data_IF_200643512474
#
_entry.id   IF_200643512474
#
_cell.length_a   1.000
_cell.length_b   1.000
_cell.length_c   1.000
_cell.angle_alpha   90.00
_cell.angle_beta   90.00
_cell.angle_gamma   90.00
#
_symmetry.space_group_name_H-M   'P 1'
#
loop_
_entity.id
_entity.type
_entity.pdbx_description
1 polymer ?
#
# COMPACT_ATOMS: atom_id res chain seq x y z
N UNK A 1 7.89 -16.29 11.58
CA UNK A 1 8.02 -15.50 10.15
C UNK A 1 8.29 -13.82 10.29
N UNK A 2 6.97 -13.56 10.72
CA UNK A 2 7.20 -11.98 10.52
C UNK A 2 8.10 -10.98 11.34
N UNK A 3 8.60 -11.12 12.31
CA UNK A 3 9.25 -10.66 13.22
C UNK A 3 10.91 -10.83 12.83
N UNK A 4 11.27 -12.12 12.50
CA UNK A 4 12.57 -12.67 11.73
C UNK A 4 12.47 -11.58 10.63
N UNK A 5 11.68 -11.25 9.42
CA UNK A 5 11.53 -10.77 8.37
C UNK A 5 11.81 -9.13 8.68
N UNK A 6 10.86 -8.91 9.86
CA UNK A 6 10.93 -7.00 10.15
C UNK A 6 12.63 -6.53 11.09
N UNK A 7 13.51 -7.87 11.04
CA UNK A 7 14.73 -7.48 12.37
C UNK A 7 15.62 -7.85 11.20
N UNK A 8 15.12 -8.59 10.32
CA UNK A 8 16.51 -9.21 9.55
C UNK A 8 16.41 -8.64 8.31
N UNK A 9 16.69 -7.98 7.30
CA UNK A 9 16.73 -7.66 5.99
C UNK A 9 17.44 -8.20 5.11
N UNK A 10 18.18 -8.83 5.32
CA UNK A 10 18.95 -9.89 4.26
C UNK A 10 18.23 -10.88 4.24
N UNK A 11 17.14 -11.19 4.79
CA UNK A 11 15.90 -12.66 5.01
C UNK A 11 14.98 -12.13 3.93
N UNK A 12 14.52 -10.78 4.70
CA UNK A 12 13.47 -10.16 4.07
C UNK A 12 13.59 -9.62 2.16
N UNK A 13 14.82 -9.73 1.82
CA UNK A 13 15.27 -9.38 0.69
C UNK A 13 15.23 -10.67 -0.25
N UNK A 14 15.57 -11.80 0.28
CA UNK A 14 15.65 -13.07 0.01
C UNK A 14 14.32 -13.63 -0.21
N UNK A 15 13.26 -13.48 0.35
CA UNK A 15 12.05 -13.72 0.35
C UNK A 15 11.44 -13.00 -0.88
N UNK A 16 11.74 -11.73 -1.18
CA UNK A 16 10.87 -11.16 -1.67
C UNK A 16 11.76 -11.45 -3.14
N UNK A 17 13.06 -11.76 -3.47
CA UNK A 17 13.57 -12.38 -4.77
C UNK A 17 12.92 -13.79 -5.28
N UNK A 18 12.45 -14.45 -3.91
CA UNK A 18 11.39 -15.27 -4.53
C UNK A 18 10.58 -15.22 -5.15
N UNK A 19 9.65 -14.17 -4.49
CA UNK A 19 8.73 -14.11 -4.50
C UNK A 19 7.73 -13.36 -5.45
N UNK A 20 8.64 -12.04 -5.71
CA UNK A 20 8.73 -10.50 -6.55
C UNK A 20 7.98 -10.91 -7.94
N UNK A 21 8.58 -12.07 -8.68
CA UNK A 21 8.30 -12.58 -10.35
C UNK A 21 7.39 -13.27 -10.17
N UNK A 22 6.93 -14.01 -9.03
CA UNK A 22 5.48 -14.50 -9.10
C UNK A 22 4.26 -13.70 -8.93
N UNK A 23 4.53 -12.75 -8.30
CA UNK A 23 3.34 -11.67 -7.85
C UNK A 23 3.31 -10.70 -8.89
N UNK A 24 4.50 -10.21 -9.93
CA UNK A 24 4.18 -9.26 -10.90
C UNK A 24 3.53 -10.35 -11.92
N UNK A 25 4.09 -11.40 -13.09
CA UNK A 25 3.25 -12.73 -13.07
C UNK A 25 1.76 -12.76 -13.16
N UNK A 26 1.45 -13.01 -12.12
CA UNK A 26 0.23 -13.22 -11.33
C UNK A 26 -1.00 -11.95 -11.92
N UNK A 27 -0.46 -10.36 -11.50
CA UNK A 27 -0.52 -8.98 -11.31
C UNK A 27 -1.05 -8.69 -13.08
N UNK A 28 -0.03 -9.15 -13.99
CA UNK A 28 -0.08 -9.06 -15.40
C UNK A 28 -1.33 -9.66 -15.71
N UNK A 29 -1.02 -11.02 -15.59
CA UNK A 29 -2.20 -11.97 -16.06
C UNK A 29 -3.65 -11.69 -15.66
N UNK A 30 -3.74 -10.70 -14.35
CA UNK A 30 -5.17 -10.55 -13.55
C UNK A 30 -5.83 -9.63 -14.72
N UNK A 31 -4.82 -8.09 -15.06
CA UNK A 31 -5.00 -7.34 -16.21
C UNK A 31 -5.40 -8.22 -17.46
N UNK A 32 -4.88 -8.68 -17.34
CA UNK A 32 -4.87 -9.13 -19.36
C UNK A 32 -6.16 -10.23 -19.13
N UNK A 33 -6.98 -10.05 -18.15
CA UNK A 33 -8.09 -11.25 -17.98
C UNK A 33 -9.12 -10.50 -18.02
N UNK A 34 -8.89 -9.33 -17.74
CA UNK A 34 -10.16 -8.22 -17.22
C UNK A 34 -10.03 -6.87 -18.16
N UNK A 35 -8.97 -6.99 -19.09
CA UNK A 35 -8.99 -5.97 -19.94
C UNK A 35 -9.96 -4.87 -21.03
N UNK A 36 -10.95 -5.54 -20.66
CA UNK A 36 -12.26 -4.91 -21.24
C UNK A 36 -13.05 -3.67 -20.09
N UNK A 37 -13.29 -3.94 -18.99
CA UNK A 37 -13.18 -3.03 -17.91
C UNK A 37 -12.58 -1.97 -18.01
N UNK A 38 -13.78 -0.95 -17.50
CA UNK A 38 -12.96 0.50 -17.58
C UNK A 38 -12.31 0.72 -16.69
N UNK A 39 -12.39 0.15 -15.33
CA UNK A 39 -11.43 0.41 -14.28
C UNK A 39 -10.82 -0.86 -13.98
N UNK A 40 -9.50 -1.37 -13.57
CA UNK A 40 -8.83 -2.45 -13.14
C UNK A 40 -8.29 -2.06 -11.73
N UNK A 41 -8.63 -2.10 -10.20
CA UNK A 41 -8.29 -1.67 -8.97
C UNK A 41 -7.02 -2.89 -8.79
N UNK A 42 -5.98 -2.40 -7.97
CA UNK A 42 -4.78 -3.29 -7.50
C UNK A 42 -4.67 -3.25 -6.37
N UNK A 43 -4.62 -4.04 -5.59
CA UNK A 43 -4.34 -3.79 -4.06
C UNK A 43 -3.29 -4.59 -3.65
N UNK A 44 -1.82 -3.54 -3.92
CA UNK A 44 -0.39 -4.04 -4.19
C UNK A 44 0.31 -3.42 -2.63
N UNK A 45 0.02 -4.30 -1.61
CA UNK A 45 0.76 -3.49 -0.58
C UNK A 45 2.21 -3.65 -0.71
N UNK A 46 2.94 -2.63 -0.23
CA UNK A 46 4.27 -2.33 -0.70
C UNK A 46 4.74 -2.10 -1.93
N UNK A 47 4.06 -1.50 -2.97
CA UNK A 47 3.61 -1.27 -4.19
C UNK A 47 5.33 -0.25 -4.41
N UNK A 48 4.85 0.34 -4.28
CA UNK A 48 6.09 1.74 -4.29
C UNK A 48 7.60 1.04 -3.74
N UNK A 49 8.14 0.35 -2.68
CA UNK A 49 8.97 -0.64 -1.91
C UNK A 49 9.47 -1.49 -3.03
N UNK A 50 8.33 -2.16 -3.64
CA UNK A 50 8.64 -3.13 -4.35
C UNK A 50 8.68 -2.50 -6.24
N UNK A 51 8.73 -1.50 -6.10
CA UNK A 51 9.29 -0.86 -7.45
C UNK A 51 7.99 -1.28 -8.24
N UNK A 52 6.62 -1.45 -8.05
CA UNK A 52 5.84 -2.05 -8.87
C UNK A 52 4.78 -1.11 -9.78
N UNK A 53 4.87 0.16 -9.44
CA UNK A 53 4.03 1.46 -9.46
C UNK A 53 4.12 1.36 -11.12
N UNK A 54 5.37 1.05 -11.62
CA UNK A 54 4.72 1.05 -13.28
C UNK A 54 3.87 -0.15 -14.26
N UNK A 55 3.45 -0.77 -13.48
CA UNK A 55 2.19 -1.61 -13.43
C UNK A 55 1.02 -1.04 -13.38
N UNK A 56 0.60 0.06 -13.05
CA UNK A 56 -0.47 0.87 -12.88
C UNK A 56 -0.81 2.11 -14.01
N UNK A 57 -1.59 2.52 -14.41
CA UNK A 57 -1.54 3.86 -14.96
C UNK A 57 -1.54 5.35 -14.12
N UNK A 58 -2.40 4.70 -12.81
CA UNK A 58 -2.11 5.75 -11.56
C UNK A 58 -1.94 4.84 -10.57
N UNK A 59 -1.32 5.42 -9.58
CA UNK A 59 -1.47 5.07 -7.90
C UNK A 59 -2.38 5.86 -7.15
N UNK A 60 -2.76 5.48 -6.46
CA UNK A 60 -3.57 6.09 -5.42
C UNK A 60 -2.94 5.74 -3.93
N UNK A 61 -2.80 6.68 -3.43
CA UNK A 61 -2.44 6.41 -2.28
C UNK A 61 -3.47 7.10 -0.89
N UNK A 62 -3.91 6.32 0.21
CA UNK A 62 -4.84 6.34 1.02
C UNK A 62 -3.89 6.86 1.96
N UNK A 63 -3.71 8.74 2.21
CA UNK A 63 -2.87 8.90 3.37
C UNK A 63 -3.40 9.11 4.82
N UNK A 64 -2.56 9.22 5.69
CA UNK A 64 -3.12 8.90 7.38
C UNK A 64 -2.18 9.25 7.98
N UNK A 65 -1.83 10.78 8.56
CA UNK A 65 -0.40 10.80 9.36
C UNK A 65 -0.17 9.71 10.18
N UNK A 66 1.53 9.80 10.06
CA UNK A 66 2.24 9.19 10.92
C UNK A 66 1.87 8.50 12.40
N UNK A 67 1.11 9.96 13.40
CA UNK A 67 0.88 9.66 14.34
C UNK A 67 -0.18 8.56 14.31
N UNK A 68 -1.67 8.52 13.73
CA UNK A 68 -2.67 8.05 12.85
C UNK A 68 -2.40 6.68 12.74
N UNK A 69 -1.54 6.59 11.76
CA UNK A 69 -0.97 5.44 10.97
C UNK A 69 -0.52 4.56 12.35
N UNK A 70 0.05 5.15 13.24
CA UNK A 70 0.82 3.73 14.34
C UNK A 70 -0.21 3.43 15.48
N UNK A 71 -0.81 4.85 16.06
CA UNK A 71 -2.16 4.11 16.45
C UNK A 71 -3.12 3.12 15.96
N UNK A 72 -3.69 3.50 14.48
CA UNK A 72 -4.14 2.39 14.24
C UNK A 72 -3.77 0.45 14.14
N UNK A 73 -2.49 0.94 13.79
CA UNK A 73 -2.10 -0.04 13.50
C UNK A 73 -1.68 -0.92 15.13
N UNK A 74 -1.20 -0.40 15.92
CA UNK A 74 -1.61 -0.94 17.04
C UNK A 74 -2.77 -1.29 17.77
N UNK A 75 -3.79 -0.52 17.44
CA UNK A 75 -4.87 -1.49 17.97
C UNK A 75 -5.59 -1.94 16.85
N UNK A 76 -4.96 -2.14 15.64
CA UNK A 76 -5.94 -3.08 14.69
C UNK A 76 -4.88 -4.50 15.10
N UNK A 77 -3.67 -4.75 15.13
CA UNK A 77 -2.94 -5.86 15.21
C UNK A 77 -2.26 -6.19 16.86
N UNK A 78 -3.39 -5.48 17.96
CA UNK A 78 -2.80 -5.97 19.06
C UNK A 78 -1.41 -5.35 19.68
N UNK A 79 -0.29 -4.79 19.09
CA UNK A 79 1.24 -4.77 19.32
C UNK A 79 1.33 -3.78 19.97
N UNK A 80 2.39 -3.55 20.55
CA UNK A 80 2.58 -2.26 21.25
C UNK A 80 3.62 -1.30 20.45
N UNK A 81 4.09 -0.61 20.97
CA UNK A 81 4.45 1.06 19.87
C UNK A 81 5.47 0.77 19.29
N UNK A 82 6.42 -0.17 20.16
CA UNK A 82 7.92 -0.32 19.77
C UNK A 82 7.77 -1.58 18.03
N UNK A 83 7.17 -1.74 18.22
CA UNK A 83 6.80 -3.30 17.36
C UNK A 83 6.49 -2.53 16.01
N UNK A 84 4.80 -1.77 16.30
CA UNK A 84 4.46 -0.89 15.16
C UNK A 84 5.34 -0.25 14.54
N UNK A 85 6.46 0.74 15.52
CA UNK A 85 7.04 1.75 14.58
C UNK A 85 8.33 0.71 13.88
N UNK A 86 8.34 -0.11 14.66
CA UNK A 86 9.48 -1.51 13.34
C UNK A 86 8.35 -1.60 12.58
N UNK A 87 7.58 -1.81 11.80
CA UNK A 87 6.42 -2.21 11.02
C UNK A 87 6.68 -1.28 10.02
N UNK A 88 6.21 0.29 10.39
CA UNK A 88 6.46 1.27 9.83
C UNK A 88 7.62 1.42 9.41
N UNK A 89 8.60 1.93 9.84
CA UNK A 89 10.08 1.99 9.50
C UNK A 89 10.22 1.22 8.89
N UNK A 90 9.94 -0.32 7.94
CA UNK A 90 10.04 -1.39 6.81
C UNK A 90 9.59 -1.09 5.72
N UNK A 91 8.64 0.35 5.77
CA UNK A 91 7.91 0.18 4.59
C UNK A 91 8.58 2.07 4.05
N UNK A 92 8.32 2.31 2.66
CA UNK A 92 8.49 3.61 2.33
C UNK A 92 7.33 4.66 3.04
N UNK A 93 7.97 5.85 3.58
CA UNK A 93 7.12 6.96 4.69
C UNK A 93 5.89 7.12 3.80
N UNK A 94 5.29 7.08 4.61
CA UNK A 94 3.33 8.02 4.06
C UNK A 94 3.92 9.30 3.51
N UNK A 95 4.52 10.35 3.57
CA UNK A 95 4.44 11.57 3.15
C UNK A 95 5.18 11.41 2.12
N UNK A 96 6.55 10.44 1.95
CA UNK A 96 6.68 9.79 0.36
C UNK A 96 5.56 9.45 -0.74
N UNK A 97 5.39 8.67 -0.13
CA UNK A 97 4.73 7.78 -0.89
C UNK A 97 3.48 8.91 -0.87
N UNK A 98 2.96 9.54 -0.67
CA UNK A 98 1.61 11.15 -0.57
C UNK A 98 2.67 12.29 -2.04
N UNK A 99 3.76 12.09 -2.13
CA UNK A 99 4.23 13.06 -2.58
C UNK A 99 4.61 12.59 -4.37
N UNK A 100 4.93 11.08 -4.34
CA UNK A 100 4.78 9.89 -5.46
C UNK A 100 3.29 9.48 -6.21
N UNK A 101 2.44 10.03 -5.37
CA UNK A 101 0.91 9.72 -5.83
C UNK A 101 0.09 10.46 -6.86
N UNK A 102 -0.56 9.77 -7.80
CA UNK A 102 -1.21 10.66 -8.71
C UNK A 102 -2.67 10.92 -8.03
N UNK A 103 -3.09 10.41 -7.30
CA UNK A 103 -4.14 10.62 -6.76
C UNK A 103 -3.70 10.44 -5.10
N UNK A 104 -4.64 11.54 -4.18
CA UNK A 104 -4.37 11.14 -2.56
C UNK A 104 -5.66 11.19 -2.19
N UNK A 105 -6.10 9.96 -1.13
CA UNK A 105 -7.46 10.16 -0.66
C UNK A 105 -6.74 10.23 0.69
N UNK A 106 -7.62 11.11 1.61
CA UNK A 106 -7.50 11.55 2.66
C UNK A 106 -8.41 10.59 3.61
N UNK A 107 -7.31 9.94 4.63
CA UNK A 107 -7.94 8.64 5.82
C UNK A 107 -8.32 9.40 7.18
N UNK A 108 -7.75 10.78 7.11
CA UNK A 108 -7.63 11.16 8.83
C UNK A 108 -8.87 11.80 9.39
N UNK A 109 -10.06 11.48 8.25
CA UNK A 109 -11.14 11.99 8.64
C UNK A 109 -11.97 10.75 9.33
N UNK A 110 -13.46 11.33 9.10
CA UNK A 110 -14.74 10.08 8.97
C UNK A 110 -14.57 8.98 7.94
N UNK A 111 -15.30 8.06 8.27
CA UNK A 111 -15.80 7.03 6.93
C UNK A 111 -16.05 7.54 5.88
N UNK A 112 -17.52 8.40 6.11
CA UNK A 112 -17.75 9.24 5.52
C UNK A 112 -17.49 10.06 4.34
N UNK A 113 -16.57 10.92 5.15
CA UNK A 113 -15.70 11.22 4.33
C UNK A 113 -14.96 11.03 3.24
N UNK A 114 -14.14 9.43 3.45
CA UNK A 114 -13.00 9.03 2.97
C UNK A 114 -14.62 8.49 1.44
N UNK A 115 -15.46 7.93 1.82
CA UNK A 115 -16.37 7.37 0.55
C UNK A 115 -16.15 8.86 0.31
N UNK A 116 -16.86 9.55 0.52
CA UNK A 116 -17.44 10.94 -0.53
C UNK A 116 -16.10 11.04 -1.32
N UNK A 117 -15.10 11.15 -0.98
CA UNK A 117 -13.74 11.19 -1.72
C UNK A 117 -13.63 10.47 -2.87
N UNK A 118 -14.02 8.97 -2.36
CA UNK A 118 -14.14 8.10 -3.30
C UNK A 118 -14.90 8.03 -4.82
N UNK A 119 -16.04 8.58 -4.28
CA UNK A 119 -16.93 8.93 -5.20
C UNK A 119 -16.90 10.42 -6.30
N UNK A 120 -16.17 11.22 -5.65
CA UNK A 120 -15.27 12.33 -6.37
C UNK A 120 -14.41 11.86 -7.46
N UNK A 121 -13.84 10.51 -7.22
CA UNK A 121 -13.06 10.05 -8.05
C UNK A 121 -13.35 9.59 -9.56
N UNK A 122 -14.69 8.41 -8.62
CA UNK A 122 -15.21 8.02 -9.78
C UNK A 122 -15.72 8.80 -10.81
N UNK A 123 -16.44 9.78 -10.39
CA UNK A 123 -17.38 10.77 -10.92
C UNK A 123 -16.71 11.51 -12.01
N UNK A 124 -15.29 11.89 -11.57
CA UNK A 124 -14.12 12.91 -12.50
C UNK A 124 -13.57 11.68 -13.39
N UNK A 125 -14.39 10.83 -14.00
CA UNK A 125 -13.76 9.79 -14.66
C UNK A 125 -14.74 9.41 -15.75
#
# INVERSE_FOLDING_TARGET
LGKIIFNDKEAKADLEKIIHPYVISRIKKEIEDNRDLKYIFLDIPLLYESKLEYLCDKVIVVYLSLEDELKRLMERDQIDEDYAKLIIANQMSIETKKEKADIILDNSGSLENLYNQIEELLKGR
#
